data_IF_128653411371
#
_entry.id   IF_128653411371
#
_cell.length_a   1.000
_cell.length_b   1.000
_cell.length_c   1.000
_cell.angle_alpha   90.00
_cell.angle_beta   90.00
_cell.angle_gamma   90.00
#
_symmetry.space_group_name_H-M   'P 1'
#
loop_
_entity.id
_entity.type
_entity.pdbx_description
1 polymer ?
#
# COMPACT_ATOMS: atom_id res chain seq x y z
N UNK A 1 -6.06 5.55 -15.41
CA UNK A 1 -6.50 4.09 -14.59
C UNK A 1 -5.59 3.61 -13.70
N UNK A 2 -4.00 3.77 -14.69
CA UNK A 2 -2.93 3.36 -13.13
C UNK A 2 -2.80 4.42 -12.07
N UNK A 3 -3.03 5.49 -11.58
CA UNK A 3 -2.90 6.12 -10.50
C UNK A 3 -3.92 6.28 -9.72
N UNK A 4 -5.37 5.99 -10.40
CA UNK A 4 -6.35 5.40 -9.48
C UNK A 4 -6.63 4.34 -8.81
N UNK A 5 -5.69 3.27 -9.60
CA UNK A 5 -5.29 1.87 -8.87
C UNK A 5 -4.64 1.77 -7.51
N UNK A 6 -3.30 2.36 -8.51
CA UNK A 6 -2.48 2.55 -7.26
C UNK A 6 -2.60 3.21 -6.40
N UNK A 7 -3.15 4.33 -6.09
CA UNK A 7 -3.77 5.31 -5.02
C UNK A 7 -4.65 4.42 -4.17
N UNK A 8 -5.78 3.59 -4.95
CA UNK A 8 -7.05 2.87 -3.88
C UNK A 8 -5.79 1.43 -3.50
N UNK A 9 -4.86 0.99 -4.19
CA UNK A 9 -4.10 -0.20 -3.62
C UNK A 9 -3.00 0.28 -3.89
N UNK A 10 -1.83 0.52 -2.44
CA UNK A 10 -0.95 0.93 -2.45
C UNK A 10 -0.27 -0.68 -2.18
N UNK A 11 -0.59 -1.41 -2.10
CA UNK A 11 0.42 -2.87 -2.44
C UNK A 11 0.46 -3.08 -3.94
N UNK A 12 -0.02 -2.82 -4.53
CA UNK A 12 0.07 -3.03 -6.33
C UNK A 12 1.22 -2.99 -6.74
N UNK A 13 1.85 -3.41 -7.28
CA UNK A 13 3.26 -3.37 -7.65
C UNK A 13 3.27 -2.69 -9.43
N UNK A 14 4.13 -2.87 -9.62
CA UNK A 14 4.74 -2.82 -11.23
C UNK A 14 4.64 -3.64 -12.16
N UNK A 15 4.82 -5.31 -11.66
CA UNK A 15 4.57 -6.01 -12.21
C UNK A 15 3.01 -6.33 -12.40
N UNK A 16 1.90 -6.46 -11.27
CA UNK A 16 0.94 -6.40 -11.34
C UNK A 16 0.23 -6.27 -12.43
N UNK A 17 0.34 -4.68 -12.91
CA UNK A 17 -0.07 -3.30 -13.34
C UNK A 17 0.61 -3.73 -14.32
N UNK A 18 1.72 -4.44 -14.96
CA UNK A 18 1.66 -4.58 -16.21
C UNK A 18 0.66 -6.22 -16.47
N UNK A 19 0.76 -7.02 -15.74
CA UNK A 19 0.16 -7.76 -15.91
C UNK A 19 -1.72 -7.84 -16.33
N UNK A 20 -2.11 -6.99 -15.95
CA UNK A 20 -3.69 -6.21 -15.57
C UNK A 20 -4.21 -5.19 -16.89
N UNK A 21 -2.49 -4.98 -17.18
CA UNK A 21 -2.44 -4.13 -18.64
C UNK A 21 -2.00 -4.46 -19.96
N UNK A 22 -2.77 -4.90 -20.48
CA UNK A 22 -2.45 -6.33 -22.26
C UNK A 22 -1.70 -5.28 -22.78
N UNK A 23 -1.83 -3.64 -22.98
CA UNK A 23 -0.84 -3.38 -23.66
C UNK A 23 0.17 -2.05 -23.12
N UNK A 24 0.84 -1.97 -21.81
CA UNK A 24 1.06 -0.97 -21.23
C UNK A 24 2.36 -1.59 -20.64
N UNK A 25 3.82 -1.06 -21.33
CA UNK A 25 4.95 -1.39 -20.96
C UNK A 25 5.26 -0.83 -19.20
N UNK A 26 6.53 -1.79 -18.93
CA UNK A 26 6.81 -1.38 -17.75
C UNK A 26 7.70 0.02 -17.54
N UNK A 27 8.72 0.70 -18.43
CA UNK A 27 9.06 1.71 -18.54
C UNK A 27 7.66 3.12 -18.36
N UNK A 28 6.28 2.61 -19.63
CA UNK A 28 5.40 3.32 -18.98
C UNK A 28 4.70 3.63 -18.27
N UNK A 29 4.51 2.83 -17.21
CA UNK A 29 4.33 2.92 -16.22
C UNK A 29 5.12 3.39 -15.31
N UNK A 30 6.57 3.24 -15.20
CA UNK A 30 7.25 4.14 -14.35
C UNK A 30 7.31 5.51 -14.32
N UNK A 31 7.17 5.85 -15.50
CA UNK A 31 7.31 6.90 -16.12
C UNK A 31 6.07 7.81 -15.59
N UNK A 32 4.88 7.32 -15.86
CA UNK A 32 3.59 7.90 -15.44
C UNK A 32 3.15 7.85 -13.81
N UNK A 33 3.92 6.70 -13.29
CA UNK A 33 3.91 7.01 -11.65
C UNK A 33 4.77 8.21 -11.57
N UNK A 34 6.30 8.16 -12.16
CA UNK A 34 7.48 9.36 -11.50
C UNK A 34 6.44 10.90 -12.23
N UNK A 35 5.95 11.05 -13.56
CA UNK A 35 5.33 12.28 -12.82
C UNK A 35 4.20 13.22 -12.51
N UNK A 36 3.36 11.77 -11.72
CA UNK A 36 2.96 11.92 -10.80
C UNK A 36 2.80 12.23 -9.43
N UNK A 37 4.57 11.98 -8.99
CA UNK A 37 5.05 12.36 -7.69
C UNK A 37 4.79 10.40 -6.76
N UNK A 38 4.40 9.87 -7.39
CA UNK A 38 4.31 8.78 -6.28
C UNK A 38 5.30 7.68 -6.62
N UNK A 39 6.31 8.00 -5.50
CA UNK A 39 7.23 7.28 -5.60
C UNK A 39 6.94 5.62 -4.84
N UNK A 40 7.73 4.54 -5.30
CA UNK A 40 7.75 2.99 -4.75
C UNK A 40 7.77 3.23 -3.61
N UNK A 41 7.31 2.39 -2.27
CA UNK A 41 7.70 2.12 -1.19
C UNK A 41 8.05 0.78 -1.36
N UNK A 42 8.91 0.12 -0.16
CA UNK A 42 9.47 -1.05 0.10
C UNK A 42 8.00 -1.51 1.67
N UNK A 43 7.48 -2.69 1.53
CA UNK A 43 6.53 -3.08 2.68
C UNK A 43 7.95 -3.18 3.90
N UNK A 44 7.37 -2.59 5.12
CA UNK A 44 8.07 -3.02 6.42
C UNK A 44 8.28 -4.21 6.46
N UNK A 45 9.47 -5.13 6.96
CA UNK A 45 9.97 -6.00 7.14
C UNK A 45 9.33 -6.91 8.72
N UNK A 46 9.17 -5.98 9.31
CA UNK A 46 8.99 -6.03 10.68
C UNK A 46 7.94 -5.65 11.40
N UNK A 47 7.05 -5.93 11.96
CA UNK A 47 5.68 -5.34 12.73
C UNK A 47 6.24 -4.45 13.43
N UNK A 48 5.63 -3.29 13.00
CA UNK A 48 5.54 -1.57 13.65
C UNK A 48 5.55 -2.03 15.50
N UNK A 49 4.70 -2.66 15.75
CA UNK A 49 4.19 -2.90 17.39
C UNK A 49 4.68 -4.46 17.70
N UNK A 50 5.60 -4.51 18.78
CA UNK A 50 5.44 -5.85 19.67
C UNK A 50 4.14 -6.15 19.85
N UNK A 51 3.60 -7.89 19.90
CA UNK A 51 2.54 -8.51 20.32
C UNK A 51 1.88 -7.90 21.54
N UNK A 52 2.71 -7.00 22.51
CA UNK A 52 2.25 -6.60 23.55
C UNK A 52 1.44 -5.65 23.83
N UNK A 53 2.03 -4.48 23.06
CA UNK A 53 1.61 -3.30 22.35
C UNK A 53 0.22 -3.16 21.46
N UNK A 54 0.11 -4.48 20.81
CA UNK A 54 -1.14 -4.83 20.31
C UNK A 54 -2.26 -5.64 21.07
N UNK A 55 -1.91 -6.07 22.07
CA UNK A 55 -2.67 -6.90 22.98
C UNK A 55 -3.57 -5.54 24.06
N UNK A 56 -2.17 -4.75 24.53
CA UNK A 56 -3.11 -3.55 25.18
C UNK A 56 -3.09 -2.40 24.20
N UNK A 57 -3.35 -2.09 22.80
CA UNK A 57 -3.89 -1.17 22.56
C UNK A 57 -5.13 -1.98 21.97
N UNK A 58 -5.38 -2.92 21.51
CA UNK A 58 -6.66 -3.82 21.56
C UNK A 58 -7.76 -4.09 22.23
N UNK A 59 -7.10 -4.43 23.69
CA UNK A 59 -7.63 -4.39 25.55
C UNK A 59 -8.36 -2.36 25.37
N UNK A 60 -7.43 -1.59 25.12
CA UNK A 60 -8.03 -0.35 25.65
C UNK A 60 -8.88 0.53 24.88
N UNK A 61 -9.26 -0.24 23.57
CA UNK A 61 -9.83 0.28 22.11
C UNK A 61 -11.53 -0.12 22.88
N UNK A 62 -11.25 -1.71 23.09
CA UNK A 62 -12.48 -2.56 23.58
C UNK A 62 -13.06 -1.99 24.89
N UNK A 63 -12.31 -1.37 25.66
CA UNK A 63 -12.84 -0.63 27.47
C UNK A 63 -13.96 0.48 26.58
N UNK A 64 -12.87 1.48 25.77
CA UNK A 64 -13.66 2.93 25.52
C UNK A 64 -14.35 2.85 24.42
N UNK A 65 -14.56 1.58 23.66
CA UNK A 65 -15.97 1.52 22.55
C UNK A 65 -16.78 1.73 22.56
N UNK A 66 -17.48 2.52 23.77
CA UNK A 66 -19.16 2.53 23.88
C UNK A 66 -19.20 3.97 24.68
N UNK A 67 -17.85 5.07 24.77
CA UNK A 67 -18.25 6.16 25.27
C UNK A 67 -18.49 7.19 23.95
#
# INVERSE_FOLDING_TARGET
MITRTVSKYPRTTRGDLVNGLQRVTKPTISNTLRRQGLKSCSARRVPLLKPVHVQARLKFARENLDD
#
